data_IF_498414073488
#
_entry.id   IF_498414073488
#
_cell.length_a   1.000
_cell.length_b   1.000
_cell.length_c   1.000
_cell.angle_alpha   90.00
_cell.angle_beta   90.00
_cell.angle_gamma   90.00
#
_symmetry.space_group_name_H-M   'P 1'
#
loop_
_entity.id
_entity.type
_entity.pdbx_description
1 polymer ?
#
# COMPACT_ATOMS: atom_id res chain seq x y z
N UNK A 1 -65.19 5.53 -30.92
CA UNK A 1 -65.36 4.60 -29.89
C UNK A 1 -66.68 4.44 -30.53
N UNK A 2 -66.83 2.24 -31.18
CA UNK A 2 -67.99 2.02 -31.62
C UNK A 2 -68.51 0.86 -30.77
N UNK A 3 -70.38 1.08 -30.61
CA UNK A 3 -70.89 -0.09 -29.45
C UNK A 3 -70.99 -1.41 -30.67
N UNK A 4 -70.46 -2.44 -29.97
CA UNK A 4 -70.58 -3.51 -30.86
C UNK A 4 -71.47 -4.68 -29.58
N UNK A 5 -71.89 -5.71 -30.06
CA UNK A 5 -72.88 -7.20 -29.21
C UNK A 5 -71.16 -7.62 -28.49
N UNK A 6 -70.09 -7.14 -28.44
CA UNK A 6 -68.82 -6.93 -27.09
C UNK A 6 -68.98 -6.10 -26.54
N UNK A 7 -69.50 -5.03 -26.69
CA UNK A 7 -69.36 -3.59 -25.81
C UNK A 7 -68.98 -2.52 -27.10
N UNK A 8 -68.51 -1.22 -25.69
CA UNK A 8 -67.58 0.04 -26.38
C UNK A 8 -66.27 -0.41 -26.88
N UNK A 9 -65.94 -0.38 -28.15
CA UNK A 9 -64.69 -0.29 -28.54
C UNK A 9 -64.40 0.46 -29.09
N UNK A 10 -62.90 1.13 -28.58
CA UNK A 10 -62.14 1.76 -29.43
C UNK A 10 -62.10 1.58 -31.37
N UNK A 11 -61.41 2.59 -31.95
CA UNK A 11 -61.58 2.73 -33.43
C UNK A 11 -60.61 1.51 -33.91
N UNK A 12 -59.36 1.44 -33.36
CA UNK A 12 -58.60 0.23 -33.52
C UNK A 12 -58.93 -1.05 -33.54
N UNK A 13 -59.92 -1.34 -31.97
CA UNK A 13 -60.23 -2.13 -31.66
C UNK A 13 -61.65 -3.03 -32.33
N UNK A 14 -61.97 -1.80 -33.40
CA UNK A 14 -63.35 -2.06 -33.87
C UNK A 14 -63.39 -2.48 -35.22
N UNK A 15 -62.01 -1.78 -35.82
CA UNK A 15 -61.66 -2.30 -36.85
C UNK A 15 -60.61 -3.79 -37.22
N UNK A 16 -60.42 -3.97 -36.30
CA UNK A 16 -59.51 -5.23 -36.36
C UNK A 16 -61.17 -6.74 -36.09
N UNK A 17 -61.85 -6.17 -35.00
CA UNK A 17 -63.05 -7.22 -34.65
C UNK A 17 -63.79 -7.12 -36.13
N UNK A 18 -63.98 -5.97 -36.95
CA UNK A 18 -65.08 -6.01 -38.07
C UNK A 18 -64.15 -6.62 -39.11
N UNK A 19 -62.66 -6.65 -39.07
CA UNK A 19 -62.03 -7.64 -40.25
C UNK A 19 -61.95 -8.94 -39.57
N UNK A 20 -61.61 -9.62 -38.74
CA UNK A 20 -61.26 -10.72 -38.06
C UNK A 20 -62.37 -11.56 -37.80
N UNK A 21 -63.59 -10.75 -36.96
CA UNK A 21 -64.44 -11.34 -36.27
C UNK A 21 -63.82 -11.76 -34.54
N UNK A 22 -62.89 -11.41 -34.14
CA UNK A 22 -62.42 -12.04 -33.05
C UNK A 22 -61.89 -9.95 -32.14
N UNK A 23 -61.99 -11.16 -30.85
CA UNK A 23 -61.45 -9.48 -30.09
C UNK A 23 -59.95 -9.20 -30.56
N UNK A 24 -59.66 -8.11 -29.96
CA UNK A 24 -58.03 -8.01 -30.32
C UNK A 24 -57.03 -8.57 -29.22
N UNK A 25 -56.77 -9.25 -29.58
CA UNK A 25 -55.64 -10.05 -27.99
C UNK A 25 -54.99 -8.89 -27.05
N UNK A 26 -55.23 -8.83 -26.23
CA UNK A 26 -54.73 -7.78 -25.04
C UNK A 26 -53.26 -7.53 -25.26
N UNK A 27 -52.42 -8.87 -25.81
CA UNK A 27 -51.01 -8.97 -25.48
C UNK A 27 -49.97 -7.65 -26.83
N UNK A 28 -50.85 -6.95 -27.57
CA UNK A 28 -50.26 -5.79 -27.81
C UNK A 28 -50.05 -4.42 -27.47
N UNK A 29 -49.39 -4.67 -25.91
CA UNK A 29 -48.72 -3.64 -25.58
C UNK A 29 -47.54 -4.07 -26.10
N UNK A 30 -46.93 -3.36 -27.51
CA UNK A 30 -45.31 -3.42 -28.25
C UNK A 30 -44.62 -4.07 -27.20
N UNK A 31 -43.76 -5.01 -27.03
CA UNK A 31 -42.58 -5.46 -26.17
C UNK A 31 -41.41 -5.29 -26.55
N UNK A 32 -41.60 -3.71 -27.21
CA UNK A 32 -40.76 -2.93 -27.51
C UNK A 32 -40.42 -1.58 -26.71
N UNK A 33 -41.68 -1.32 -25.84
CA UNK A 33 -41.67 -0.28 -24.76
C UNK A 33 -41.27 -0.57 -23.19
N UNK A 34 -41.23 -1.87 -23.09
CA UNK A 34 -41.06 -2.22 -21.60
C UNK A 34 -38.96 -2.53 -21.55
N UNK A 35 -38.37 -2.37 -22.44
CA UNK A 35 -37.17 -2.52 -22.07
C UNK A 35 -36.46 -1.45 -22.13
N UNK A 36 -36.63 -0.13 -22.10
CA UNK A 36 -35.72 1.24 -22.09
C UNK A 36 -36.48 2.27 -20.84
N UNK A 37 -37.02 1.79 -19.46
CA UNK A 37 -36.74 2.41 -17.79
C UNK A 37 -36.41 1.43 -17.27
N UNK A 38 -35.50 0.79 -16.44
CA UNK A 38 -34.79 0.91 -15.30
C UNK A 38 -33.68 0.86 -14.52
N UNK A 39 -33.14 1.72 -14.72
CA UNK A 39 -32.01 2.30 -14.16
C UNK A 39 -32.39 3.68 -13.88
N UNK A 40 -31.69 4.18 -12.96
CA UNK A 40 -31.57 5.51 -12.36
C UNK A 40 -30.57 6.30 -13.72
N UNK A 41 -30.87 7.84 -14.03
CA UNK A 41 -30.05 8.32 -14.45
C UNK A 41 -28.89 8.47 -14.34
N UNK A 42 -27.71 8.93 -15.67
CA UNK A 42 -26.47 8.77 -15.10
C UNK A 42 -26.00 10.02 -13.59
N UNK A 43 -25.39 8.94 -13.06
CA UNK A 43 -24.91 9.90 -11.44
C UNK A 43 -26.17 9.87 -10.75
N UNK A 44 -27.23 9.04 -10.56
CA UNK A 44 -28.23 8.78 -9.75
C UNK A 44 -27.95 7.19 -9.37
N UNK A 45 -27.85 7.40 -7.80
CA UNK A 45 -28.01 5.81 -7.26
C UNK A 45 -29.29 6.18 -6.49
N UNK A 46 -30.27 4.69 -6.63
CA UNK A 46 -31.35 4.47 -6.00
C UNK A 46 -31.05 3.19 -5.05
N UNK A 47 -31.01 3.64 -4.02
CA UNK A 47 -31.24 2.33 -3.05
C UNK A 47 -32.50 2.22 -2.07
N UNK A 48 -32.91 1.44 -2.33
CA UNK A 48 -34.46 0.82 -1.78
C UNK A 48 -34.21 0.97 -0.02
N UNK A 49 -32.74 0.99 0.44
CA UNK A 49 -32.67 0.66 1.67
C UNK A 49 -32.58 2.01 2.84
N UNK A 50 -31.76 2.74 1.80
CA UNK A 50 -31.36 4.20 1.91
C UNK A 50 -33.06 5.25 2.28
N UNK A 51 -33.93 4.96 1.35
CA UNK A 51 -35.05 5.69 1.29
C UNK A 51 -36.19 5.67 2.64
N UNK A 52 -35.77 4.63 3.19
CA UNK A 52 -36.44 3.45 4.00
C UNK A 52 -35.82 4.09 6.11
N UNK A 53 -34.54 4.23 5.30
CA UNK A 53 -33.86 3.64 7.19
C UNK A 53 -33.82 4.84 8.04
N UNK A 54 -33.82 5.70 7.54
CA UNK A 54 -33.55 7.60 8.26
C UNK A 54 -34.18 8.65 7.51
N UNK A 55 -34.50 9.22 8.74
CA UNK A 55 -35.15 10.75 8.36
C UNK A 55 -33.73 11.27 7.45
N UNK A 56 -34.40 12.49 6.30
CA UNK A 56 -33.56 12.84 5.42
C UNK A 56 -32.26 13.74 6.16
N UNK A 57 -32.68 15.09 7.22
CA UNK A 57 -32.66 15.96 8.34
C UNK A 57 -31.25 14.96 8.93
N UNK A 58 -31.49 14.14 9.25
CA UNK A 58 -30.67 13.48 10.41
C UNK A 58 -29.59 13.09 9.61
N UNK A 59 -29.67 12.33 8.27
CA UNK A 59 -28.55 11.91 7.30
C UNK A 59 -27.70 13.11 6.63
N UNK A 60 -28.38 14.43 6.32
CA UNK A 60 -27.72 15.33 6.03
C UNK A 60 -26.99 15.58 7.52
N UNK A 61 -27.44 16.15 8.24
CA UNK A 61 -26.44 16.50 9.75
C UNK A 61 -25.01 14.93 9.74
N UNK A 62 -25.36 14.25 10.07
CA UNK A 62 -24.42 12.76 9.60
C UNK A 62 -23.44 13.13 8.42
N UNK A 63 -23.76 13.45 7.50
CA UNK A 63 -22.84 13.45 6.27
C UNK A 63 -22.40 14.87 6.74
N UNK A 64 -22.90 15.77 6.99
CA UNK A 64 -21.86 17.04 7.18
C UNK A 64 -20.68 17.12 8.44
N UNK A 65 -21.07 15.89 9.43
CA UNK A 65 -20.20 16.13 11.03
C UNK A 65 -18.99 15.20 9.75
N UNK A 66 -19.36 14.02 9.27
CA UNK A 66 -18.44 12.91 8.99
C UNK A 66 -17.42 13.77 7.91
N UNK A 67 -18.24 14.99 7.06
CA UNK A 67 -16.99 15.52 5.82
C UNK A 67 -16.36 16.48 6.97
N UNK A 68 -16.89 17.60 7.79
CA UNK A 68 -16.57 18.20 8.95
C UNK A 68 -14.53 17.32 9.25
N UNK A 69 -15.17 16.08 9.65
CA UNK A 69 -13.97 15.17 10.15
C UNK A 69 -12.80 14.96 9.25
N UNK A 70 -13.15 14.24 8.32
CA UNK A 70 -12.46 14.38 6.99
C UNK A 70 -11.58 15.22 6.64
N UNK A 71 -11.81 16.11 6.74
CA UNK A 71 -11.76 17.73 6.78
C UNK A 71 -10.47 18.11 7.43
N UNK A 72 -10.62 17.84 8.42
CA UNK A 72 -9.68 18.24 9.61
C UNK A 72 -8.74 16.99 9.58
N UNK A 73 -8.87 16.17 9.53
CA UNK A 73 -7.84 15.14 9.28
C UNK A 73 -7.03 14.83 7.64
N UNK A 74 -7.75 16.01 6.99
CA UNK A 74 -6.33 15.60 6.06
C UNK A 74 -5.77 17.08 5.99
N UNK A 75 -5.78 17.88 6.85
CA UNK A 75 -5.28 19.06 7.41
C UNK A 75 -3.92 18.67 8.65
N UNK A 76 -4.59 17.45 9.61
CA UNK A 76 -3.13 17.24 10.10
C UNK A 76 -2.43 15.89 9.08
N UNK A 77 -2.60 15.52 8.40
CA UNK A 77 -1.84 14.42 7.59
C UNK A 77 -1.28 15.47 6.89
N UNK A 78 -1.74 16.47 6.39
CA UNK A 78 -0.21 17.58 5.82
C UNK A 78 0.57 17.78 6.36
N UNK A 79 0.05 18.72 7.61
CA UNK A 79 0.93 18.85 8.69
C UNK A 79 2.24 17.98 8.68
N UNK A 80 1.77 16.69 9.77
CA UNK A 80 2.34 15.75 9.69
C UNK A 80 3.38 15.25 8.43
N UNK A 81 3.19 14.82 7.75
CA UNK A 81 3.69 14.83 6.10
C UNK A 81 5.19 16.21 6.10
N UNK A 82 4.38 17.30 6.23
CA UNK A 82 5.55 18.34 6.39
C UNK A 82 6.75 18.41 7.16
N UNK A 83 6.20 17.71 8.07
CA UNK A 83 6.98 17.68 9.97
C UNK A 83 8.10 16.23 9.52
N UNK A 84 7.65 15.53 9.10
CA UNK A 84 8.92 14.45 8.63
C UNK A 84 9.56 14.88 7.84
N UNK A 85 9.10 15.35 6.25
CA UNK A 85 9.94 16.06 5.68
C UNK A 85 11.12 17.12 6.03
N UNK A 86 10.99 17.38 7.06
CA UNK A 86 11.75 18.56 7.73
C UNK A 86 12.80 17.68 8.23
N UNK A 87 12.12 16.88 9.52
CA UNK A 87 12.89 15.93 9.99
C UNK A 87 14.27 14.73 8.79
N UNK A 88 13.54 14.14 7.85
CA UNK A 88 14.46 13.74 6.85
C UNK A 88 16.05 14.21 6.38
N UNK A 89 15.18 16.10 6.03
CA UNK A 89 16.44 16.81 5.82
C UNK A 89 17.42 16.90 6.82
N UNK A 90 17.06 17.01 8.13
CA UNK A 90 18.29 17.40 9.19
C UNK A 90 18.88 15.95 9.38
N UNK A 91 18.40 14.63 8.94
CA UNK A 91 18.71 13.80 9.34
C UNK A 91 19.84 13.18 8.03
N UNK A 92 20.07 14.06 7.09
CA UNK A 92 21.20 13.82 5.78
C UNK A 92 22.54 13.96 6.35
N UNK A 93 23.23 12.38 6.79
CA UNK A 93 24.39 12.90 7.38
C UNK A 93 25.87 12.82 6.03
N UNK A 94 26.01 13.79 6.44
CA UNK A 94 26.34 14.32 4.79
C UNK A 94 28.21 13.40 4.58
N UNK A 95 28.40 13.02 5.95
CA UNK A 95 29.70 11.92 6.23
C UNK A 95 29.84 10.54 5.37
N UNK A 96 28.62 10.15 5.23
CA UNK A 96 28.60 8.90 4.33
C UNK A 96 28.16 8.39 2.95
N UNK A 97 28.23 10.14 2.12
CA UNK A 97 27.78 9.64 0.93
C UNK A 97 29.02 10.67 0.40
N UNK A 98 29.27 11.40 1.10
CA UNK A 98 30.26 12.02 0.43
C UNK A 98 31.75 11.09 -0.58
N UNK A 99 31.98 9.89 0.50
CA UNK A 99 33.24 9.31 0.21
C UNK A 99 32.90 7.88 -0.80
N UNK A 100 31.68 7.69 -1.01
CA UNK A 100 30.98 6.77 -1.92
C UNK A 100 31.72 7.22 -3.66
N UNK A 101 32.59 6.73 -4.08
CA UNK A 101 33.11 7.35 -5.75
C UNK A 101 32.21 5.97 -6.20
N UNK A 102 31.00 6.19 -6.12
CA UNK A 102 29.84 5.95 -7.39
C UNK A 102 30.15 5.38 -8.74
N UNK A 103 31.07 5.71 -9.21
CA UNK A 103 31.79 5.62 -10.44
C UNK A 103 32.72 4.66 -11.09
N UNK A 104 33.13 4.12 -9.55
CA UNK A 104 34.31 3.22 -10.17
C UNK A 104 33.53 1.74 -10.22
N UNK A 105 33.67 1.19 -11.94
CA UNK A 105 33.18 -0.12 -11.97
C UNK A 105 33.38 -0.98 -10.86
N UNK A 106 32.71 -2.38 -11.25
CA UNK A 106 32.20 -3.03 -10.39
C UNK A 106 33.73 -4.42 -11.26
N UNK A 107 34.64 -4.66 -10.28
CA UNK A 107 35.50 -5.25 -10.26
C UNK A 107 36.18 -7.12 -10.13
N UNK A 108 36.05 -8.15 -10.40
CA UNK A 108 36.39 -9.61 -10.27
C UNK A 108 37.11 -9.46 -9.01
N UNK A 109 37.85 -9.11 -8.64
CA UNK A 109 39.13 -9.31 -8.07
C UNK A 109 39.03 -8.64 -6.77
N UNK A 110 39.33 -9.65 -6.14
CA UNK A 110 39.12 -8.71 -4.03
C UNK A 110 40.53 -7.87 -4.05
N UNK A 111 40.35 -6.95 -3.09
CA UNK A 111 41.90 -6.04 -3.02
C UNK A 111 42.13 -6.31 -1.50
N UNK A 112 43.42 -6.48 -0.89
CA UNK A 112 43.39 -6.79 0.69
C UNK A 112 42.90 -5.65 1.02
N UNK A 113 41.99 -4.20 0.73
CA UNK A 113 41.29 -3.83 1.62
C UNK A 113 39.89 -4.28 1.60
N UNK A 114 39.31 -4.81 0.27
CA UNK A 114 37.95 -4.83 0.06
C UNK A 114 37.48 -6.32 1.01
N UNK A 115 38.85 -7.09 1.17
CA UNK A 115 38.65 -8.80 1.78
C UNK A 115 38.32 -8.06 3.60
N UNK A 116 39.39 -6.85 4.11
CA UNK A 116 39.35 -6.49 5.26
C UNK A 116 38.22 -5.67 5.43
N UNK A 117 37.52 -5.29 4.95
CA UNK A 117 36.34 -4.45 4.79
C UNK A 117 35.27 -5.65 5.08
N UNK A 118 35.52 -6.75 4.03
CA UNK A 118 34.13 -7.56 4.03
C UNK A 118 34.13 -8.40 5.74
N UNK A 119 35.85 -8.89 5.90
CA UNK A 119 35.74 -9.49 7.00
C UNK A 119 34.92 -8.62 8.38
N UNK A 120 35.62 -7.40 8.20
CA UNK A 120 34.77 -5.99 9.03
C UNK A 120 33.31 -5.95 9.40
N UNK A 121 32.73 -5.85 8.01
CA UNK A 121 31.59 -5.59 7.70
C UNK A 121 30.48 -7.09 7.96
N UNK A 122 30.77 -8.63 7.36
CA UNK A 122 30.59 -9.96 8.22
C UNK A 122 30.34 -9.81 10.02
N UNK A 123 31.25 -10.06 10.44
CA UNK A 123 31.47 -9.45 11.97
C UNK A 123 30.63 -8.83 12.43
N UNK A 124 30.68 -7.45 11.72
CA UNK A 124 29.05 -7.17 12.80
C UNK A 124 27.59 -7.08 12.46
N UNK A 125 27.22 -7.10 10.78
CA UNK A 125 26.21 -7.39 10.41
C UNK A 125 25.75 -8.97 10.17
N UNK A 126 27.07 -9.85 9.93
CA UNK A 126 26.37 -10.94 10.10
C UNK A 126 25.83 -10.88 8.27
N UNK A 127 25.10 -12.12 7.96
CA UNK A 127 25.23 -12.70 6.44
C UNK A 127 24.15 -11.66 5.66
N UNK A 128 24.11 -10.41 6.00
CA UNK A 128 22.86 -9.07 5.27
C UNK A 128 24.27 -8.88 4.11
N UNK A 129 24.00 -9.61 3.24
CA UNK A 129 25.13 -9.69 1.69
C UNK A 129 25.05 -8.03 1.31
N UNK A 130 23.35 -7.27 1.34
CA UNK A 130 23.24 -6.62 1.03
C UNK A 130 23.95 -5.37 1.47
N UNK A 131 24.02 -5.38 3.24
CA UNK A 131 24.52 -4.11 3.96
C UNK A 131 26.31 -4.21 3.96
N UNK A 132 26.72 -5.44 3.50
CA UNK A 132 28.14 -6.15 3.03
C UNK A 132 28.23 -5.42 2.17
N UNK A 133 28.12 -5.63 0.73
CA UNK A 133 28.19 -5.09 -0.19
C UNK A 133 28.22 -3.45 -0.07
N UNK A 134 27.62 -2.50 0.42
CA UNK A 134 27.27 -1.48 0.55
C UNK A 134 28.29 -0.86 1.62
N UNK A 135 29.03 -1.51 2.46
CA UNK A 135 30.01 -1.08 2.83
C UNK A 135 31.27 -1.15 2.53
N UNK A 136 31.40 -2.38 1.44
CA UNK A 136 32.38 -2.48 0.92
C UNK A 136 32.54 -1.45 -0.81
N UNK A 137 31.53 -1.14 -0.72
CA UNK A 137 31.72 -0.04 -1.66
C UNK A 137 31.06 -0.37 -3.34
N UNK A 138 31.36 0.53 -4.15
CA UNK A 138 30.35 0.06 -5.49
C UNK A 138 31.27 -0.96 -6.60
N UNK A 139 32.31 -1.19 -6.08
CA UNK A 139 33.24 -2.37 -6.61
C UNK A 139 33.08 -3.91 -6.53
N UNK A 140 32.08 -4.20 -5.57
CA UNK A 140 31.74 -5.54 -5.25
C UNK A 140 30.12 -5.59 -4.87
N UNK A 141 29.01 -6.57 -5.85
CA UNK A 141 28.14 -6.39 -5.71
C UNK A 141 27.81 -7.82 -4.51
N UNK A 142 26.08 -7.26 -4.49
CA UNK A 142 25.47 -8.71 -3.42
C UNK A 142 25.91 -10.38 -4.07
N UNK A 143 26.03 -10.10 -4.85
CA UNK A 143 26.54 -11.69 -5.70
C UNK A 143 27.78 -11.82 -5.47
N UNK A 144 28.77 -11.02 -6.01
CA UNK A 144 30.04 -11.13 -5.42
C UNK A 144 30.54 -11.20 -3.80
N UNK A 145 29.96 -10.86 -3.42
CA UNK A 145 29.49 -10.70 -1.49
C UNK A 145 29.44 -12.64 -1.34
N UNK A 146 28.63 -12.95 -1.66
CA UNK A 146 27.97 -14.25 -1.98
C UNK A 146 29.21 -15.10 -2.29
N UNK A 147 29.50 -15.15 -3.33
CA UNK A 147 30.69 -15.91 -3.73
C UNK A 147 31.55 -16.04 -3.03
N UNK A 148 32.23 -14.87 -2.42
CA UNK A 148 33.04 -14.16 -1.57
C UNK A 148 32.91 -15.51 -0.02
N UNK A 149 31.81 -14.85 0.28
CA UNK A 149 31.42 -15.52 1.88
C UNK A 149 31.77 -17.64 1.86
N UNK A 150 31.32 -17.91 0.55
CA UNK A 150 31.11 -19.11 0.36
C UNK A 150 33.00 -19.99 -0.28
N UNK A 151 33.50 -19.33 -0.42
CA UNK A 151 34.76 -19.50 -1.42
C UNK A 151 35.88 -19.52 -0.06
N UNK A 152 35.63 -18.41 0.63
CA UNK A 152 36.66 -17.37 1.75
C UNK A 152 35.99 -17.96 3.34
N UNK A 153 34.91 -18.51 3.80
CA UNK A 153 34.40 -18.56 4.51
C UNK A 153 35.44 -19.41 5.82
N UNK A 154 35.73 -20.65 5.53
CA UNK A 154 36.97 -21.51 6.05
C UNK A 154 38.47 -20.83 5.77
N UNK A 155 38.52 -19.95 5.07
CA UNK A 155 40.02 -19.15 5.39
C UNK A 155 39.89 -18.23 5.81
N UNK A 156 39.36 -17.46 6.42
CA UNK A 156 39.16 -16.34 7.13
C UNK A 156 38.31 -17.07 8.34
N UNK A 157 37.44 -17.64 8.40
CA UNK A 157 36.69 -18.11 9.44
C UNK A 157 35.34 -17.13 9.41
N UNK A 158 35.29 -16.94 8.73
CA UNK A 158 33.85 -15.94 8.71
C UNK A 158 32.72 -16.25 9.60
N UNK A 159 32.65 -17.77 10.04
CA UNK A 159 31.36 -18.35 11.02
C UNK A 159 32.01 -17.73 12.36
N UNK A 160 33.23 -18.46 12.64
CA UNK A 160 33.76 -18.22 14.29
C UNK A 160 33.51 -16.29 13.86
N UNK A 161 34.20 -15.64 13.66
CA UNK A 161 33.99 -14.10 12.98
C UNK A 161 32.24 -13.47 13.63
N UNK A 162 31.54 -14.14 12.83
CA UNK A 162 30.60 -13.46 13.30
C UNK A 162 29.19 -14.24 14.46
N UNK A 163 30.11 -14.90 14.83
CA UNK A 163 30.14 -15.79 15.82
C UNK A 163 30.24 -15.50 17.68
N UNK A 164 31.50 -14.65 17.33
CA UNK A 164 31.86 -14.29 18.51
C UNK A 164 31.07 -12.47 18.48
N UNK A 165 30.56 -12.15 17.22
CA UNK A 165 30.20 -10.34 17.63
C UNK A 165 28.19 -10.66 17.57
N UNK A 166 27.82 -12.24 17.15
CA UNK A 166 26.11 -12.22 17.28
C UNK A 166 25.93 -12.74 18.75
N UNK A 167 27.07 -12.89 19.81
CA UNK A 167 26.91 -12.84 21.12
C UNK A 167 26.76 -11.17 21.92
N UNK A 168 25.66 -10.87 22.88
CA UNK A 168 25.98 -9.68 23.06
C UNK A 168 27.03 -9.80 23.99
N UNK A 169 27.94 -8.21 24.22
CA UNK A 169 28.91 -8.39 24.82
C UNK A 169 28.34 -8.22 26.08
N UNK A 170 28.02 -9.38 26.65
CA UNK A 170 28.43 -9.36 28.23
C UNK A 170 29.36 -8.85 29.18
N UNK A 171 29.34 -7.82 29.18
CA UNK A 171 30.81 -7.61 29.74
C UNK A 171 30.33 -7.73 31.45
N UNK A 172 31.40 -8.91 32.04
CA UNK A 172 32.02 -9.41 33.04
C UNK A 172 33.24 -9.39 33.41
N UNK A 173 33.65 -8.65 34.56
CA UNK A 173 35.22 -7.95 34.60
C UNK A 173 35.05 -6.78 34.43
N UNK A 174 35.02 -6.06 35.73
CA UNK A 174 35.23 -6.12 36.91
C UNK A 174 35.24 -4.42 37.49
N UNK A 175 34.37 -5.04 38.97
CA UNK A 175 34.32 -4.27 40.14
C UNK A 175 35.27 -2.91 40.50
N UNK A 176 34.96 -2.23 40.28
CA UNK A 176 35.83 -0.92 41.05
C UNK A 176 34.80 -0.04 41.30
N UNK A 177 33.57 0.09 42.50
CA UNK A 177 33.95 1.05 43.15
C UNK A 177 33.29 1.11 44.20
N UNK A 178 33.84 0.01 45.14
CA UNK A 178 33.88 -0.02 46.62
C UNK A 178 34.79 1.14 47.33
N UNK A 179 33.88 2.61 47.22
CA UNK A 179 34.43 3.96 47.66
C UNK A 179 33.59 4.91 47.28
N UNK A 180 32.49 4.97 47.73
CA UNK A 180 31.68 6.11 48.41
C UNK A 180 30.66 5.96 49.37
N UNK A 181 31.23 5.68 50.19
CA UNK A 181 30.40 5.15 52.00
C UNK A 181 31.61 4.78 53.04
N UNK A 182 31.79 6.81 53.19
CA UNK A 182 31.97 7.40 54.01
C UNK A 182 32.87 8.55 53.91
N UNK A 183 31.81 9.90 54.14
CA UNK A 183 31.89 11.45 54.83
C UNK A 183 31.58 11.88 54.48
N UNK A 184 30.36 12.36 55.87
CA UNK A 184 29.82 13.83 55.42
C UNK A 184 28.19 13.96 54.89
#
# INVERSE_FOLDING_TARGET
MHSTPKGILCDKCYIYWQNSGLMRPESYWSKSSIKNVKQPPKNMSLDLINLTSNSIEKLEEDIHNELSIIQLHNQSIEYLTKQSRVELETIHIPFLISNMNINETTTSTWSTEEILLAIQAFAKYGKDFHTVSRIIGSTKNVHDVETFFFECHERYQLDMVIDINSKPITNLQNKQDDIVFISQ
#
